data_IF_280847433193
#
_entry.id   IF_280847433193
#
_cell.length_a   1.000
_cell.length_b   1.000
_cell.length_c   1.000
_cell.angle_alpha   90.00
_cell.angle_beta   90.00
_cell.angle_gamma   90.00
#
_symmetry.space_group_name_H-M   'P 1'
#
loop_
_entity.id
_entity.type
_entity.pdbx_description
1 polymer ?
#
# COMPACT_ATOMS: atom_id res chain seq x y z
N UNK A 1 -22.99 0.54 3.74
CA UNK A 1 -22.33 1.00 5.18
C UNK A 1 -20.79 1.60 4.80
N UNK A 2 -20.35 0.85 4.57
CA UNK A 2 -18.78 1.67 4.41
C UNK A 2 -18.39 3.15 3.84
N UNK A 3 -19.23 3.40 2.56
CA UNK A 3 -19.53 4.66 2.20
C UNK A 3 -20.25 5.81 2.79
N UNK A 4 -20.92 5.25 4.13
CA UNK A 4 -21.81 6.35 5.05
C UNK A 4 -20.37 6.78 5.87
N UNK A 5 -19.38 5.64 6.25
CA UNK A 5 -18.74 5.87 7.61
C UNK A 5 -17.42 5.91 7.00
N UNK A 6 -16.80 6.00 6.11
CA UNK A 6 -15.12 6.32 5.44
C UNK A 6 -15.42 7.46 4.18
N UNK A 7 -16.23 7.87 3.82
CA UNK A 7 -16.61 8.46 2.77
C UNK A 7 -16.87 7.97 1.14
N UNK A 8 -16.71 8.54 0.02
CA UNK A 8 -17.53 8.29 -1.10
C UNK A 8 -15.71 7.38 -1.53
N UNK A 9 -14.68 8.28 -1.51
CA UNK A 9 -13.76 7.43 -1.77
C UNK A 9 -12.89 6.24 -1.18
N UNK A 10 -13.72 5.91 0.00
CA UNK A 10 -12.99 4.85 0.69
C UNK A 10 -12.47 3.67 -0.13
N UNK A 11 -12.42 3.60 -1.70
CA UNK A 11 -11.42 2.07 -2.31
C UNK A 11 -10.64 2.72 -2.61
N UNK A 12 -10.29 4.04 -2.66
CA UNK A 12 -8.86 4.84 -3.53
C UNK A 12 -7.61 4.19 -2.53
N UNK A 13 -6.61 4.26 -2.83
CA UNK A 13 -5.62 3.71 -2.44
C UNK A 13 -4.79 4.76 -1.48
N UNK A 14 -4.43 4.74 -0.62
CA UNK A 14 -3.32 5.74 0.19
C UNK A 14 -4.02 6.98 0.71
N UNK A 15 -3.52 8.27 0.54
CA UNK A 15 -4.52 9.64 1.15
C UNK A 15 -5.85 9.87 0.51
N UNK A 16 -5.67 9.59 -0.70
CA UNK A 16 -6.87 9.68 -1.54
C UNK A 16 -8.00 8.70 -1.37
N UNK A 17 -8.12 7.92 -0.31
CA UNK A 17 -8.98 7.13 0.25
C UNK A 17 -9.40 7.30 1.37
N UNK A 18 -9.42 8.60 2.54
CA UNK A 18 -8.84 8.56 3.76
C UNK A 18 -9.66 10.47 3.98
N UNK A 19 -11.04 10.31 4.15
CA UNK A 19 -12.06 11.60 4.96
C UNK A 19 -11.61 11.37 6.19
N UNK A 20 -10.50 12.37 6.61
CA UNK A 20 -10.02 12.61 7.65
C UNK A 20 -11.10 12.66 8.70
N UNK A 21 -12.20 13.66 8.08
CA UNK A 21 -13.47 14.34 8.75
C UNK A 21 -14.10 13.34 10.00
N UNK A 22 -14.38 11.70 8.80
CA UNK A 22 -14.63 10.77 9.28
C UNK A 22 -13.95 9.86 9.93
N UNK A 23 -12.87 9.14 9.41
CA UNK A 23 -12.09 8.29 9.87
C UNK A 23 -11.13 8.39 11.16
N UNK A 24 -11.48 10.20 11.08
CA UNK A 24 -10.43 10.75 12.79
C UNK A 24 -8.70 10.16 12.94
N UNK A 25 -8.48 10.00 11.30
CA UNK A 25 -6.97 9.42 10.89
C UNK A 25 -6.14 10.63 10.14
N UNK A 26 -5.31 10.94 10.62
CA UNK A 26 -4.72 12.24 9.95
C UNK A 26 -3.92 11.42 8.67
N UNK A 27 -4.01 12.10 7.40
CA UNK A 27 -3.40 11.71 6.18
C UNK A 27 -2.01 11.42 6.28
N UNK A 28 -1.44 12.18 7.09
CA UNK A 28 0.49 11.75 7.29
C UNK A 28 0.23 10.60 7.90
N UNK A 29 -0.64 9.37 8.88
CA UNK A 29 -0.39 8.50 9.37
C UNK A 29 -0.80 7.45 7.67
N UNK A 30 -1.80 7.75 7.52
CA UNK A 30 -2.23 7.01 5.95
C UNK A 30 -1.44 6.92 4.85
N UNK A 31 -0.19 8.23 4.81
CA UNK A 31 0.52 8.16 3.83
C UNK A 31 1.76 7.40 3.86
N UNK A 32 1.97 7.20 5.16
CA UNK A 32 3.37 6.99 5.68
C UNK A 32 3.10 5.49 5.82
N UNK A 33 1.59 5.20 6.00
CA UNK A 33 1.71 3.75 5.74
C UNK A 33 1.52 2.70 4.72
N UNK A 34 0.89 3.50 3.20
CA UNK A 34 1.30 3.27 2.19
C UNK A 34 2.09 3.50 1.32
N UNK A 35 3.25 4.49 1.95
CA UNK A 35 4.78 4.31 0.78
C UNK A 35 5.29 3.51 1.71
N UNK A 36 5.21 2.78 3.10
CA UNK A 36 6.36 1.79 3.45
C UNK A 36 5.51 0.58 2.70
N UNK A 37 3.88 0.08 2.96
CA UNK A 37 3.67 -0.90 1.75
C UNK A 37 4.20 -0.85 0.64
N UNK A 38 4.31 -0.03 -0.32
CA UNK A 38 4.88 0.40 -1.34
C UNK A 38 6.34 -0.30 -1.44
N UNK A 39 6.88 0.82 -0.78
CA UNK A 39 8.56 0.04 -0.72
C UNK A 39 8.50 -1.36 -0.09
N UNK A 40 7.79 -1.94 0.96
CA UNK A 40 8.12 -3.49 1.04
C UNK A 40 7.67 -4.40 0.16
N UNK A 41 6.49 -4.30 -0.51
CA UNK A 41 6.09 -4.63 -1.59
C UNK A 41 7.48 -4.81 -3.10
N UNK A 42 8.18 -3.37 -3.35
CA UNK A 42 9.05 -3.42 -4.09
C UNK A 42 10.19 -4.20 -3.63
N UNK A 43 10.62 -4.12 -2.48
CA UNK A 43 11.45 -4.77 -1.87
C UNK A 43 11.54 -6.49 -2.50
N UNK A 44 10.54 -6.89 -1.88
CA UNK A 44 9.77 -8.50 -2.22
C UNK A 44 10.25 -8.43 -3.86
N UNK A 45 9.59 -7.72 -4.43
CA UNK A 45 9.35 -8.55 -6.19
C UNK A 45 10.82 -8.19 -6.43
N UNK A 46 11.53 -7.19 -6.65
CA UNK A 46 13.16 -7.27 -6.61
C UNK A 46 13.73 -8.73 -6.07
N UNK A 47 13.90 -9.06 -4.78
CA UNK A 47 14.17 -9.89 -4.16
C UNK A 47 14.12 -11.70 -4.75
N UNK A 48 12.23 -11.31 -5.07
CA UNK A 48 11.92 -12.75 -5.92
C UNK A 48 12.18 -12.77 -7.54
N UNK A 49 12.69 -11.44 -8.40
CA UNK A 49 13.44 -11.64 -9.45
C UNK A 49 14.63 -12.18 -9.27
N UNK A 50 15.41 -11.37 -8.34
CA UNK A 50 16.82 -11.76 -8.19
C UNK A 50 17.03 -13.31 -8.17
N UNK A 51 15.78 -14.07 -7.39
CA UNK A 51 16.01 -15.38 -7.07
C UNK A 51 16.23 -16.08 -7.87
N UNK A 52 15.23 -15.74 -8.31
CA UNK A 52 14.88 -16.73 -9.89
C UNK A 52 15.90 -16.79 -11.39
N UNK A 53 16.61 -15.43 -11.20
CA UNK A 53 17.77 -15.30 -12.24
C UNK A 53 18.50 -16.45 -11.47
N UNK A 54 18.89 -16.35 -10.34
CA UNK A 54 19.74 -17.09 -9.64
C UNK A 54 19.68 -18.60 -9.43
N UNK A 55 18.81 -19.35 -9.77
CA UNK A 55 17.77 -20.36 -9.96
C UNK A 55 18.10 -21.23 -11.25
N UNK A 56 17.74 -20.29 -11.94
CA UNK A 56 17.63 -20.39 -14.19
C UNK A 56 19.25 -20.26 -13.94
N UNK A 57 20.04 -19.51 -13.38
CA UNK A 57 21.75 -19.77 -13.78
C UNK A 57 22.38 -20.84 -13.15
N UNK A 58 21.25 -21.90 -12.01
CA UNK A 58 21.93 -22.80 -11.50
C UNK A 58 21.74 -24.30 -11.97
N UNK A 59 20.63 -24.40 -13.14
CA UNK A 59 19.61 -25.27 -13.58
C UNK A 59 20.61 -25.57 -14.74
#
# INVERSE_FOLDING_TARGET
>A
VKKAWLGVDYKQAGIAGNDMHRSNVPNTRIGYRYDVLCEELHLLKVAYHSRQEVILFHL
#
